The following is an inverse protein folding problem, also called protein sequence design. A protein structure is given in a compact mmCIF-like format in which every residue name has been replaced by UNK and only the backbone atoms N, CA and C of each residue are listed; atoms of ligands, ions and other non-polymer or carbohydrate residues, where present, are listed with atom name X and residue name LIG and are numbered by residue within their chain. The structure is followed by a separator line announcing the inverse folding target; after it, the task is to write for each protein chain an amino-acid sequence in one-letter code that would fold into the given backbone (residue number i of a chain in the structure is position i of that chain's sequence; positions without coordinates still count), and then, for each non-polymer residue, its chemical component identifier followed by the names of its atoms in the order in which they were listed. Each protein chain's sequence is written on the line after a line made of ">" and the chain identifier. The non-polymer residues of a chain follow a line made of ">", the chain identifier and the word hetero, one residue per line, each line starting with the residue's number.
data_IF_529323336083
#
_entry.id   IF_529323336083
#
_cell.length_a   1.000
_cell.length_b   1.000
_cell.length_c   1.000
_cell.angle_alpha   90.00
_cell.angle_beta   90.00
_cell.angle_gamma   90.00
#
_symmetry.space_group_name_H-M   'P 1'
#
loop_
_entity.id
_entity.type
_entity.pdbx_description
1 polymer ?
#
# COMPACT_ATOMS: atom_id res chain seq x y z
N UNK A 1 21.27 29.22 -20.33
CA UNK A 1 20.37 28.21 -21.68
C UNK A 1 21.03 26.93 -21.39
N UNK A 2 20.53 26.08 -20.94
CA UNK A 2 21.09 24.70 -20.58
C UNK A 2 20.61 23.84 -21.56
N UNK A 3 21.31 22.61 -22.44
CA UNK A 3 20.98 21.68 -23.57
C UNK A 3 19.75 20.88 -22.57
N UNK A 4 18.80 20.38 -23.24
CA UNK A 4 18.22 18.87 -22.96
C UNK A 4 18.51 17.84 -23.43
N UNK A 5 19.26 17.06 -22.99
CA UNK A 5 19.58 15.67 -24.05
C UNK A 5 18.68 14.82 -23.61
N UNK A 6 17.58 14.67 -24.85
CA UNK A 6 16.75 13.45 -24.53
C UNK A 6 17.43 12.25 -25.27
N UNK A 7 17.74 11.11 -25.14
CA UNK A 7 18.42 10.09 -25.60
C UNK A 7 17.27 8.99 -25.35
N UNK A 8 16.63 8.16 -25.74
CA UNK A 8 15.82 7.09 -26.00
C UNK A 8 16.59 5.88 -26.41
N UNK A 9 16.71 5.19 -25.10
CA UNK A 9 17.48 3.93 -25.39
C UNK A 9 18.21 3.16 -26.88
N UNK A 10 19.11 4.09 -27.14
CA UNK A 10 19.97 3.05 -28.23
C UNK A 10 21.07 3.11 -27.82
N UNK A 11 21.64 2.00 -27.41
CA UNK A 11 22.93 0.67 -27.61
C UNK A 11 23.45 1.19 -29.09
N UNK A 12 24.22 1.99 -28.79
CA UNK A 12 25.48 1.53 -30.24
C UNK A 12 26.05 1.38 -30.46
N UNK A 13 26.23 -0.56 -30.96
CA UNK A 13 27.16 -1.10 -30.79
C UNK A 13 27.50 -0.89 -32.50
N UNK A 14 28.40 0.17 -32.32
CA UNK A 14 29.55 0.17 -33.41
C UNK A 14 31.13 -0.49 -33.68
N UNK A 15 31.15 -1.73 -34.59
CA UNK A 15 32.04 -2.34 -34.61
C UNK A 15 33.16 -2.16 -35.76
N UNK A 16 34.13 -1.11 -34.87
CA UNK A 16 35.34 -1.03 -35.60
C UNK A 16 36.67 -1.30 -34.62
N UNK A 17 37.34 -1.87 -35.29
CA UNK A 17 38.53 -2.27 -34.77
C UNK A 17 39.46 -1.07 -34.27
N UNK A 18 39.94 -1.12 -32.91
CA UNK A 18 40.73 -0.29 -31.91
C UNK A 18 40.34 -0.40 -30.90
N UNK A 19 41.07 -1.41 -30.10
CA UNK A 19 40.88 -2.00 -28.64
C UNK A 19 41.91 -1.61 -27.76
N UNK A 20 41.03 -0.38 -27.59
CA UNK A 20 42.25 1.23 -26.47
C UNK A 20 41.31 2.09 -25.91
N UNK A 21 40.04 2.45 -26.00
CA UNK A 21 39.31 3.49 -25.43
C UNK A 21 37.76 3.19 -25.90
N UNK A 22 36.92 1.99 -24.67
CA UNK A 22 35.69 1.98 -24.59
C UNK A 22 35.66 2.58 -23.71
N UNK A 23 35.11 3.66 -23.48
CA UNK A 23 34.61 4.73 -22.64
C UNK A 23 32.77 4.21 -22.12
N UNK A 24 32.92 3.28 -21.37
CA UNK A 24 31.74 2.90 -20.71
C UNK A 24 30.77 4.16 -19.64
N UNK A 25 30.29 4.43 -20.36
CA UNK A 25 29.11 5.66 -19.75
C UNK A 25 28.19 5.22 -18.75
N UNK A 26 28.22 5.41 -17.48
CA UNK A 26 27.40 5.00 -17.00
C UNK A 26 25.94 5.99 -16.71
N UNK A 27 24.64 5.77 -17.65
CA UNK A 27 23.27 6.44 -17.17
C UNK A 27 23.07 5.40 -16.07
N UNK A 28 21.85 6.48 -15.37
CA UNK A 28 21.96 6.41 -14.08
C UNK A 28 19.97 5.70 -14.53
N UNK A 29 19.96 5.01 -14.03
CA UNK A 29 18.47 3.95 -13.67
C UNK A 29 17.72 4.77 -12.80
N UNK A 30 16.56 5.00 -13.14
CA UNK A 30 15.30 5.13 -12.29
C UNK A 30 14.50 3.89 -12.18
N UNK A 31 14.36 3.41 -10.87
CA UNK A 31 13.28 2.52 -10.51
C UNK A 31 12.01 3.30 -9.49
N UNK A 32 11.13 3.59 -10.17
CA UNK A 32 10.08 4.07 -9.45
C UNK A 32 9.43 2.59 -8.95
N UNK A 33 8.48 2.56 -7.70
CA UNK A 33 7.18 1.78 -7.46
C UNK A 33 5.86 3.08 -7.15
N UNK A 34 5.01 2.61 -7.69
CA UNK A 34 3.74 3.30 -7.22
C UNK A 34 2.81 2.48 -6.59
N UNK A 35 2.09 2.86 -6.07
CA UNK A 35 0.65 2.32 -5.34
C UNK A 35 -0.37 3.07 -4.99
N UNK A 36 -1.46 2.57 -5.82
CA UNK A 36 -2.95 3.21 -5.61
C UNK A 36 -3.71 2.50 -4.35
N UNK A 37 -4.31 3.28 -3.85
CA UNK A 37 -5.10 2.46 -3.00
C UNK A 37 -5.91 3.28 -2.19
N UNK A 38 -7.23 3.07 -2.16
CA UNK A 38 -7.94 3.76 -1.48
C UNK A 38 -8.25 2.90 0.60
N UNK A 39 -7.67 3.99 1.69
CA UNK A 39 -8.50 3.39 3.02
C UNK A 39 -9.28 4.89 3.58
N UNK A 40 -10.27 4.07 4.44
CA UNK A 40 -11.10 5.05 5.70
C UNK A 40 -10.61 4.69 6.42
N UNK A 41 -9.80 5.60 7.45
CA UNK A 41 -9.79 5.54 8.74
C UNK A 41 -9.82 6.93 9.39
N UNK A 42 -9.94 6.27 11.19
CA UNK A 42 -10.43 7.21 12.13
C UNK A 42 -9.73 8.85 11.89
N UNK A 43 -9.68 9.70 12.45
CA UNK A 43 -8.78 10.51 13.02
C UNK A 43 -7.82 10.32 14.16
N UNK A 44 -6.36 10.88 13.67
CA UNK A 44 -5.48 10.03 14.51
C UNK A 44 -5.24 8.31 14.74
N UNK A 45 -5.71 7.89 13.67
CA UNK A 45 -5.31 6.24 13.96
C UNK A 45 -4.36 6.15 12.64
N UNK A 46 -3.53 4.97 13.14
CA UNK A 46 -2.54 4.67 12.22
C UNK A 46 -3.03 3.39 11.44
N UNK A 47 -2.94 3.40 10.16
CA UNK A 47 -3.35 2.31 9.10
C UNK A 47 -1.95 1.55 8.53
N UNK A 48 -1.81 0.28 9.10
CA UNK A 48 -0.66 -0.45 8.08
C UNK A 48 -1.64 -0.82 6.82
N UNK A 49 -1.29 -0.48 5.78
CA UNK A 49 -1.69 -1.09 4.11
C UNK A 49 -0.55 -2.16 4.13
N UNK A 50 -0.06 -2.64 4.72
CA UNK A 50 1.09 -3.42 3.71
C UNK A 50 1.67 -3.01 2.73
N UNK A 51 2.42 -3.50 1.72
CA UNK A 51 3.10 -3.46 0.63
C UNK A 51 3.51 -4.42 -0.08
N UNK A 52 4.06 -3.75 -1.65
CA UNK A 52 4.90 -4.87 -2.37
C UNK A 52 5.60 -5.91 -1.93
N UNK A 53 5.86 -7.21 -2.39
CA UNK A 53 6.27 -8.33 -1.97
C UNK A 53 6.91 -8.77 -3.31
N UNK A 54 8.46 -8.38 -3.81
CA UNK A 54 9.52 -8.23 -5.13
C UNK A 54 10.26 -9.60 -4.27
N UNK A 55 9.97 -10.63 -5.52
CA UNK A 55 10.94 -11.77 -5.29
C UNK A 55 11.86 -12.24 -6.35
N UNK A 56 13.26 -11.58 -6.54
CA UNK A 56 13.93 -12.22 -7.40
C UNK A 56 14.96 -13.49 -7.03
N UNK A 57 14.86 -14.52 -7.91
CA UNK A 57 14.83 -15.58 -7.49
C UNK A 57 15.82 -16.12 -8.99
N UNK A 58 17.54 -15.61 -9.12
CA UNK A 58 18.05 -16.22 -9.85
C UNK A 58 19.09 -17.23 -9.88
N UNK A 59 18.68 -18.20 -10.64
CA UNK A 59 19.39 -19.60 -10.64
C UNK A 59 20.46 -19.54 -11.69
N UNK A 60 21.94 -19.93 -11.08
CA UNK A 60 22.61 -19.69 -12.07
C UNK A 60 23.45 -21.20 -12.23
N UNK A 61 23.45 -22.03 -13.44
CA UNK A 61 23.93 -23.43 -13.29
C UNK A 61 25.74 -22.85 -14.51
N UNK A 62 26.75 -22.96 -13.79
CA UNK A 62 27.94 -23.39 -14.04
C UNK A 62 28.36 -24.47 -14.43
N UNK A 63 28.72 -25.21 -15.10
CA UNK A 63 29.26 -26.52 -15.67
C UNK A 63 30.51 -26.41 -16.43
N UNK A 64 31.34 -27.62 -16.21
CA UNK A 64 32.55 -27.71 -16.96
C UNK A 64 31.35 -28.65 -18.81
N UNK A 65 31.84 -28.27 -20.01
CA UNK A 65 31.63 -28.70 -21.02
C UNK A 65 32.16 -30.08 -20.84
N UNK A 66 31.34 -31.08 -21.66
CA UNK A 66 31.52 -32.26 -21.68
C UNK A 66 31.23 -33.19 -20.75
N UNK A 67 31.87 -32.88 -19.24
CA UNK A 67 31.72 -33.50 -18.29
C UNK A 67 30.93 -33.14 -17.18
N UNK A 68 29.60 -32.24 -17.29
CA UNK A 68 28.68 -31.42 -16.48
C UNK A 68 27.50 -32.54 -16.69
N UNK A 69 27.53 -33.23 -17.86
CA UNK A 69 26.30 -34.30 -18.31
C UNK A 69 26.87 -35.64 -18.38
N UNK A 70 27.75 -35.98 -17.70
CA UNK A 70 27.89 -37.37 -17.52
C UNK A 70 26.60 -38.02 -16.88
N UNK A 71 26.15 -39.12 -16.71
CA UNK A 71 25.02 -39.94 -15.45
C UNK A 71 26.16 -40.05 -14.80
N UNK A 72 25.50 -39.61 -13.15
CA UNK A 72 26.26 -40.84 -12.23
C UNK A 72 27.33 -39.67 -11.72
N UNK A 73 28.49 -38.71 -12.12
CA UNK A 73 29.49 -38.39 -11.89
C UNK A 73 28.87 -36.93 -12.35
N UNK A 74 28.57 -36.43 -13.15
CA UNK A 74 28.10 -35.00 -13.68
C UNK A 74 28.06 -33.98 -12.77
N UNK A 75 27.51 -34.23 -11.64
CA UNK A 75 26.86 -33.57 -10.46
C UNK A 75 27.78 -33.25 -9.77
N UNK A 76 29.00 -33.51 -9.34
CA UNK A 76 30.63 -33.13 -8.71
C UNK A 76 31.14 -32.48 -10.69
N UNK A 77 30.87 -31.84 -11.41
CA UNK A 77 31.83 -30.86 -12.16
C UNK A 77 30.36 -29.86 -12.85
N UNK A 78 29.06 -29.79 -11.94
CA UNK A 78 28.53 -28.71 -11.92
C UNK A 78 28.38 -27.67 -10.57
N UNK A 79 28.25 -26.38 -10.68
CA UNK A 79 28.24 -25.21 -9.33
C UNK A 79 26.71 -25.18 -9.83
N UNK A 80 25.69 -24.75 -8.35
CA UNK A 80 24.62 -23.99 -8.58
C UNK A 80 24.35 -23.21 -7.70
N UNK A 81 24.49 -21.59 -8.04
CA UNK A 81 24.27 -20.99 -7.49
C UNK A 81 22.70 -20.62 -7.24
N UNK A 82 21.98 -20.18 -6.38
CA UNK A 82 20.65 -19.47 -6.15
C UNK A 82 20.82 -18.56 -5.33
N UNK A 83 20.32 -17.28 -6.06
CA UNK A 83 20.51 -15.82 -5.01
C UNK A 83 19.07 -15.66 -5.24
N UNK A 84 18.50 -15.58 -3.89
CA UNK A 84 17.51 -15.07 -3.26
C UNK A 84 17.50 -13.46 -2.81
N UNK A 85 16.69 -12.29 -3.05
CA UNK A 85 16.50 -11.25 -2.93
C UNK A 85 15.19 -11.01 -2.42
N UNK A 86 14.74 -11.36 -1.34
CA UNK A 86 13.40 -10.75 -1.04
C UNK A 86 13.32 -9.74 -0.83
N UNK A 87 12.33 -8.55 -1.10
CA UNK A 87 12.21 -7.27 -0.70
C UNK A 87 10.91 -6.57 -0.50
N UNK A 88 11.12 -6.00 1.02
CA UNK A 88 10.07 -5.57 1.88
C UNK A 88 9.70 -4.70 2.04
N UNK A 89 8.35 -3.83 1.67
CA UNK A 89 8.18 -2.56 1.45
C UNK A 89 6.93 -2.56 2.81
N UNK A 90 7.21 -1.51 3.50
CA UNK A 90 5.92 -1.51 4.46
C UNK A 90 5.85 0.10 4.60
N UNK A 91 4.27 0.22 4.41
CA UNK A 91 3.35 1.57 4.13
C UNK A 91 2.84 1.68 5.29
N UNK A 92 3.11 3.03 5.99
CA UNK A 92 2.25 3.10 7.39
C UNK A 92 1.57 4.86 7.09
N UNK A 93 0.48 5.13 7.16
CA UNK A 93 -0.39 6.13 6.88
C UNK A 93 -0.95 6.55 8.43
N UNK A 94 -1.11 7.92 8.97
CA UNK A 94 -1.64 8.15 9.78
C UNK A 94 -2.04 10.08 9.24
N UNK A 95 -3.60 9.42 9.40
CA UNK A 95 -4.26 10.75 9.03
C UNK A 95 -5.14 11.45 10.14
N UNK A 96 -4.69 12.69 10.29
CA UNK A 96 -5.24 13.53 11.44
C UNK A 96 -6.35 14.71 11.03
N UNK A 97 -7.35 15.15 11.19
CA UNK A 97 -8.35 16.29 11.14
C UNK A 97 -7.58 17.51 11.59
N UNK A 98 -7.68 18.60 11.09
CA UNK A 98 -6.97 19.79 11.72
C UNK A 98 -8.45 20.90 11.64
N UNK A 99 -8.57 21.81 12.70
CA UNK A 99 -9.42 22.77 12.93
C UNK A 99 -8.73 23.76 11.58
N UNK A 100 -9.85 24.87 10.87
CA UNK A 100 -9.47 26.18 10.50
C UNK A 100 -8.36 26.46 11.50
N UNK A 101 -7.94 26.99 12.23
CA UNK A 101 -7.08 27.61 13.20
C UNK A 101 -5.93 26.36 13.73
N UNK A 102 -5.66 25.42 13.00
CA UNK A 102 -4.75 24.37 12.93
C UNK A 102 -4.60 23.54 14.41
N UNK A 103 -6.24 23.58 14.75
CA UNK A 103 -5.77 22.72 16.28
C UNK A 103 -6.53 21.51 16.04
N UNK A 104 -5.85 20.37 16.57
CA UNK A 104 -6.09 18.70 16.37
C UNK A 104 -7.44 18.71 16.91
N UNK A 105 -8.79 17.88 16.16
CA UNK A 105 -10.29 18.07 16.41
C UNK A 105 -10.16 16.87 17.06
N UNK A 106 -10.19 16.22 17.93
CA UNK A 106 -10.51 15.46 18.66
C UNK A 106 -12.09 14.56 18.75
N UNK A 107 -11.76 13.77 18.15
CA UNK A 107 -13.54 13.22 17.63
C UNK A 107 -13.07 12.13 19.01
N UNK A 108 -14.29 12.22 20.01
CA UNK A 108 -14.43 10.91 20.49
C UNK A 108 -15.32 10.19 19.98
N UNK A 109 -14.46 8.67 19.76
CA UNK A 109 -15.17 7.79 18.72
C UNK A 109 -16.47 7.75 19.43
N UNK A 110 -17.16 7.34 18.97
CA UNK A 110 -18.67 6.49 19.85
C UNK A 110 -18.64 5.42 20.21
N UNK A 111 -18.03 5.21 20.97
CA UNK A 111 -17.68 3.98 22.11
C UNK A 111 -19.17 3.17 22.27
N UNK A 112 -19.25 2.37 22.42
CA UNK A 112 -20.27 1.73 23.03
C UNK A 112 -21.00 1.66 24.38
N UNK A 113 -20.96 3.13 24.67
CA UNK A 113 -21.82 4.09 25.41
C UNK A 113 -22.95 3.84 25.36
N UNK A 114 -23.89 3.27 25.49
CA UNK A 114 -25.37 3.76 25.62
C UNK A 114 -25.37 4.93 26.11
N UNK A 115 -26.00 6.08 25.85
CA UNK A 115 -25.81 7.40 26.50
C UNK A 115 -26.89 7.23 27.71
N UNK A 116 -26.05 7.90 28.78
CA UNK A 116 -26.43 7.53 30.21
C UNK A 116 -28.27 8.73 30.07
N UNK A 117 -29.09 7.99 30.86
CA UNK A 117 -29.80 9.31 30.97
C UNK A 117 -29.71 10.50 31.44
N UNK A 118 -29.71 11.28 30.27
CA UNK A 118 -29.47 12.76 30.67
C UNK A 118 -30.65 13.22 31.94
N UNK A 119 -30.00 13.44 33.26
CA UNK A 119 -31.18 14.05 34.08
C UNK A 119 -31.46 15.20 34.07
N UNK A 120 -32.19 15.06 33.42
CA UNK A 120 -33.60 16.32 32.71
C UNK A 120 -33.52 17.22 33.98
N UNK A 121 -33.31 18.67 33.42
CA UNK A 121 -33.83 19.35 34.78
C UNK A 121 -35.89 19.50 34.44
N UNK A 122 -36.21 19.41 35.99
CA UNK A 122 -37.63 19.19 36.12
C UNK A 122 -38.29 20.59 35.57
N UNK A 123 -37.84 21.41 35.14
CA UNK A 123 -38.38 22.55 34.74
C UNK A 123 -38.50 23.15 33.17
N UNK A 124 -38.93 21.93 32.37
CA UNK A 124 -39.45 22.17 30.86
C UNK A 124 -40.63 22.55 30.95
N UNK A 125 -40.96 23.94 30.78
CA UNK A 125 -42.48 23.98 30.22
C UNK A 125 -43.14 23.18 29.59
N UNK A 126 -44.10 22.87 30.01
CA UNK A 126 -44.74 21.54 29.46
C UNK A 126 -45.77 22.07 28.19
N UNK A 127 -45.25 22.01 26.83
CA UNK A 127 -45.93 22.62 25.86
C UNK A 127 -47.40 22.30 25.91
N UNK A 128 -48.22 23.76 26.24
CA UNK A 128 -50.04 23.57 26.38
C UNK A 128 -50.51 22.21 24.98
N UNK A 129 -51.52 22.00 25.04
CA UNK A 129 -52.39 20.70 24.74
C UNK A 129 -52.62 21.59 23.22
N UNK A 130 -51.56 21.14 22.46
CA UNK A 130 -51.86 21.82 20.53
C UNK A 130 -51.51 20.70 19.80
N UNK A 131 -52.94 20.82 19.35
CA UNK A 131 -53.56 19.26 18.62
C UNK A 131 -52.25 19.00 17.43
N UNK A 132 -51.54 18.03 18.28
CA UNK A 132 -51.80 16.52 17.18
C UNK A 132 -52.33 15.63 16.84
N UNK A 133 -52.75 15.24 16.23
CA UNK A 133 -53.77 14.59 15.75
C UNK A 133 -53.23 12.96 16.54
N UNK A 134 -53.72 12.40 17.40
CA UNK A 134 -52.90 11.03 17.22
C UNK A 134 -52.53 10.35 15.73
N UNK A 135 -51.08 9.69 15.95
CA UNK A 135 -50.96 9.04 15.12
C UNK A 135 -51.97 7.74 14.72
N UNK A 136 -52.29 7.38 13.63
CA UNK A 136 -52.94 6.04 12.93
C UNK A 136 -52.12 5.07 13.98
N UNK A 137 -52.88 4.18 14.91
CA UNK A 137 -52.59 2.80 15.32
C UNK A 137 -52.06 2.00 14.34
N UNK A 138 -50.31 1.67 14.72
CA UNK A 138 -49.21 1.18 13.97
C UNK A 138 -50.01 -0.51 13.72
N UNK A 139 -50.43 -0.75 12.49
CA UNK A 139 -50.95 -2.41 12.47
C UNK A 139 -49.78 -3.05 12.59
N UNK A 140 -50.29 -3.77 14.09
CA UNK A 140 -50.12 -5.05 14.33
C UNK A 140 -48.88 -6.03 13.15
N UNK A 141 -47.64 -6.55 12.91
CA UNK A 141 -47.79 -7.27 11.82
C UNK A 141 -47.26 -8.49 12.36
N UNK A 142 -48.94 -9.64 11.94
CA UNK A 142 -48.89 -10.18 12.19
C UNK A 142 -47.65 -11.70 12.02
N UNK A 143 -47.64 -11.68 13.52
CA UNK A 143 -46.16 -12.92 13.63
C UNK A 143 -47.06 -14.40 13.29
N UNK A 144 -46.19 -14.62 11.86
CA UNK A 144 -46.61 -16.44 11.31
C UNK A 144 -45.32 -16.96 11.74
N UNK A 145 -45.58 -18.08 12.43
CA UNK A 145 -44.66 -19.15 12.73
C UNK A 145 -43.75 -19.33 11.33
#
# INVERSE_FOLDING_TARGET
>A
MFPYVSLKGQTFDEASEGEQNKLEIFLPQWRTQELATRVVVGSGQSVMMGGVLEREQRTIVESVPILGNLPGIGAIFRKRSTVDKPRYLLIFVTATLVDENGSFVSYEQPGEERPTPVNLPKSLPTPGPTAFPPPPASAKPAEGK
#
